data_IF_745044569615
#
_entry.id   IF_745044569615
#
_cell.length_a   1.000
_cell.length_b   1.000
_cell.length_c   1.000
_cell.angle_alpha   90.00
_cell.angle_beta   90.00
_cell.angle_gamma   90.00
#
_symmetry.space_group_name_H-M   'P 1'
#
loop_
_entity.id
_entity.type
_entity.pdbx_description
1 polymer ?
#
# COMPACT_ATOMS: atom_id res chain seq x y z
N UNK A 1 -3.30 4.29 -10.79
CA UNK A 1 -3.20 5.16 -10.45
C UNK A 1 -2.82 5.05 -9.38
N UNK A 2 -1.95 5.94 -8.45
CA UNK A 2 -0.75 5.98 -7.51
C UNK A 2 -1.94 5.90 -6.23
N UNK A 3 -1.30 5.45 -4.86
CA UNK A 3 -1.96 4.55 -3.86
C UNK A 3 -1.08 5.68 -2.87
N UNK A 4 -1.61 6.64 -2.15
CA UNK A 4 -0.60 7.42 -1.01
C UNK A 4 -0.40 6.18 -0.01
N UNK A 5 0.97 6.60 0.24
CA UNK A 5 1.35 4.99 1.35
C UNK A 5 2.06 6.02 2.65
N UNK A 6 2.12 5.18 3.90
CA UNK A 6 2.62 5.80 5.34
C UNK A 6 4.17 6.12 4.70
N UNK A 7 4.70 7.41 5.33
CA UNK A 7 6.30 7.72 5.08
C UNK A 7 7.19 6.92 5.68
N UNK A 8 7.04 5.84 6.51
CA UNK A 8 8.56 5.28 7.25
C UNK A 8 7.87 4.18 6.87
N UNK A 9 9.00 2.90 7.35
CA UNK A 9 9.04 1.60 7.32
C UNK A 9 8.00 1.31 8.82
N UNK A 10 8.57 1.94 9.70
CA UNK A 10 7.72 1.68 11.20
C UNK A 10 7.02 2.26 11.62
N UNK A 11 5.75 2.54 12.44
CA UNK A 11 5.26 3.33 12.85
C UNK A 11 5.13 3.35 14.42
N UNK A 12 5.52 3.62 15.22
CA UNK A 12 5.25 3.54 16.43
C UNK A 12 4.47 5.23 16.29
N UNK A 13 3.12 4.69 17.11
CA UNK A 13 2.13 5.72 17.45
C UNK A 13 2.88 6.27 18.87
N UNK A 14 3.18 7.89 18.94
CA UNK A 14 3.41 8.12 20.08
C UNK A 14 3.12 9.56 20.51
N UNK A 15 2.03 9.95 19.49
CA UNK A 15 0.20 11.47 19.87
C UNK A 15 -0.12 10.72 18.95
N UNK A 16 -2.09 11.00 19.41
CA UNK A 16 -2.91 10.46 18.12
C UNK A 16 -3.36 11.81 17.90
N UNK A 17 -4.20 11.88 16.93
CA UNK A 17 -4.73 13.11 17.16
C UNK A 17 -5.70 13.67 17.76
N UNK A 18 -6.50 15.12 17.90
CA UNK A 18 -7.15 15.50 18.86
C UNK A 18 -6.51 15.67 20.44
N UNK A 19 -5.00 15.07 21.03
CA UNK A 19 -4.73 15.01 22.17
C UNK A 19 -3.34 15.92 21.97
N UNK A 20 -3.27 16.08 23.47
CA UNK A 20 -1.80 16.57 23.72
C UNK A 20 -1.39 18.23 22.96
N UNK A 21 -0.77 18.64 22.33
CA UNK A 21 -0.25 19.60 21.02
C UNK A 21 -1.27 19.51 20.15
N UNK A 22 -1.77 17.97 19.59
CA UNK A 22 -2.68 18.01 18.49
C UNK A 22 -3.96 18.54 19.09
N UNK A 23 -4.77 19.40 19.91
CA UNK A 23 -6.17 19.75 20.13
C UNK A 23 -6.50 20.17 18.79
N UNK A 24 -7.89 19.94 18.29
CA UNK A 24 -8.38 19.95 17.68
C UNK A 24 -8.06 19.86 15.73
N UNK A 25 -6.65 19.18 15.70
CA UNK A 25 -6.08 18.75 14.88
C UNK A 25 -6.32 17.31 14.62
N UNK A 26 -5.84 16.91 13.01
CA UNK A 26 -5.65 15.43 12.90
C UNK A 26 -4.35 15.20 12.88
N UNK A 27 -3.55 16.11 13.10
CA UNK A 27 -1.82 15.28 13.11
C UNK A 27 -1.95 14.32 13.73
N UNK A 28 -0.86 13.72 13.39
CA UNK A 28 -0.32 12.25 14.76
C UNK A 28 1.34 12.45 14.60
N UNK A 29 1.66 11.90 15.44
CA UNK A 29 3.33 11.76 16.07
C UNK A 29 3.93 10.17 15.78
N UNK A 30 4.58 9.90 14.93
CA UNK A 30 5.14 8.10 14.98
C UNK A 30 6.89 8.57 15.41
N UNK A 31 6.99 7.27 15.98
CA UNK A 31 8.65 7.34 16.13
C UNK A 31 8.60 5.89 15.35
N UNK A 32 9.94 5.95 14.92
CA UNK A 32 10.14 4.64 14.09
C UNK A 32 10.75 3.51 15.11
N UNK A 33 11.45 2.91 14.50
CA UNK A 33 11.60 1.73 15.07
C UNK A 33 12.73 1.77 16.21
N UNK A 34 13.95 2.50 16.39
CA UNK A 34 14.60 2.81 17.69
C UNK A 34 14.58 3.99 17.90
N UNK A 35 15.43 4.69 18.70
CA UNK A 35 15.51 6.03 19.04
C UNK A 35 16.70 6.54 18.22
N UNK A 36 16.79 6.26 17.36
CA UNK A 36 17.96 6.78 16.16
C UNK A 36 17.05 7.94 15.43
N UNK A 37 17.10 8.24 14.01
CA UNK A 37 16.50 8.87 13.04
C UNK A 37 16.20 8.04 12.01
N UNK A 38 14.84 7.63 11.99
CA UNK A 38 14.48 6.74 10.81
C UNK A 38 14.08 7.62 9.92
N UNK A 39 14.49 6.76 8.47
CA UNK A 39 14.24 7.56 6.83
C UNK A 39 12.63 8.01 6.80
N UNK A 40 12.08 8.94 5.91
CA UNK A 40 10.70 9.80 5.91
C UNK A 40 10.93 9.59 4.35
N UNK A 41 10.34 8.85 3.97
CA UNK A 41 9.66 8.72 2.11
C UNK A 41 8.86 9.41 1.86
N UNK A 42 8.71 10.00 0.62
CA UNK A 42 7.58 10.54 0.06
C UNK A 42 6.67 9.55 -0.27
N UNK A 43 5.52 9.94 0.40
CA UNK A 43 4.16 9.03 0.53
C UNK A 43 3.35 8.69 -1.14
N UNK A 44 3.89 10.14 -2.00
CA UNK A 44 3.24 9.54 -3.28
C UNK A 44 4.81 10.09 -4.62
N UNK A 45 4.18 10.14 -5.71
CA UNK A 45 4.73 11.13 -6.48
C UNK A 45 4.86 12.30 -6.22
N UNK A 46 5.35 13.74 -6.01
CA UNK A 46 5.00 14.91 -5.69
C UNK A 46 6.35 15.56 -5.79
N UNK A 47 5.75 16.97 -6.01
CA UNK A 47 7.09 18.00 -5.50
C UNK A 47 6.59 18.65 -3.95
N UNK A 48 8.03 19.06 -3.32
CA UNK A 48 8.35 19.61 -2.46
C UNK A 48 7.50 21.10 -2.79
N UNK A 49 6.39 21.28 -2.09
CA UNK A 49 5.34 22.87 -2.27
C UNK A 49 6.28 24.09 -1.67
N UNK A 50 6.71 23.94 -0.45
CA UNK A 50 7.48 24.57 0.79
C UNK A 50 7.98 23.75 1.68
N UNK A 51 9.38 24.41 1.79
CA UNK A 51 10.22 24.19 3.51
C UNK A 51 9.78 24.96 3.76
N UNK A 52 10.39 25.34 5.74
CA UNK A 52 10.36 26.09 6.79
C UNK A 52 11.41 25.28 7.43
N UNK A 53 12.21 26.32 7.59
CA UNK A 53 13.24 26.38 8.42
C UNK A 53 13.71 27.01 9.92
N UNK A 54 12.35 27.31 9.98
CA UNK A 54 12.42 28.77 11.22
C UNK A 54 12.54 27.59 12.31
N UNK A 55 10.83 27.64 12.68
CA UNK A 55 10.80 27.03 14.11
C UNK A 55 10.71 25.64 14.36
N UNK A 56 9.84 24.36 13.30
CA UNK A 56 9.59 23.35 13.30
C UNK A 56 10.29 22.26 12.34
N UNK A 57 10.95 23.07 11.59
CA UNK A 57 11.59 22.53 10.55
C UNK A 57 10.65 21.77 9.53
N UNK A 58 9.27 22.31 8.95
CA UNK A 58 8.54 21.53 8.06
C UNK A 58 8.40 21.54 6.63
N UNK A 59 8.53 20.80 5.70
CA UNK A 59 8.18 20.20 4.73
C UNK A 59 7.08 20.20 4.15
N UNK A 60 6.42 20.47 3.20
CA UNK A 60 5.14 20.75 2.85
C UNK A 60 5.33 20.02 1.40
N UNK A 61 4.75 18.73 1.12
CA UNK A 61 4.76 18.22 0.20
C UNK A 61 3.51 17.42 -0.32
N UNK A 62 2.91 18.36 -2.03
CA UNK A 62 1.82 18.00 -2.94
C UNK A 62 1.95 17.14 -3.81
N UNK A 63 1.22 15.79 -4.13
CA UNK A 63 0.94 15.58 -4.82
C UNK A 63 0.92 15.71 -6.52
N UNK A 64 1.81 15.21 -7.20
CA UNK A 64 1.75 15.64 -8.94
C UNK A 64 0.44 15.68 -9.69
N UNK A 65 -0.29 14.70 -9.26
CA UNK A 65 -1.39 13.99 -9.93
C UNK A 65 -2.47 13.66 -8.39
N UNK A 66 -3.73 13.24 -8.84
CA UNK A 66 -4.30 12.70 -8.41
C UNK A 66 -3.94 11.28 -7.52
N UNK A 67 -3.98 11.24 -5.99
CA UNK A 67 -3.67 9.81 -5.90
C UNK A 67 -4.74 9.36 -5.02
N UNK A 68 -4.84 8.05 -5.26
CA UNK A 68 -6.26 7.35 -4.22
C UNK A 68 -5.58 7.15 -2.41
N UNK A 69 -6.68 7.84 -1.79
CA UNK A 69 -6.66 7.48 -0.54
C UNK A 69 -7.22 6.24 0.10
N UNK A 70 -6.24 6.17 1.66
CA UNK A 70 -6.81 4.57 2.06
C UNK A 70 -8.45 4.54 2.40
N UNK A 71 -8.96 5.63 2.21
CA UNK A 71 -10.90 5.39 2.35
C UNK A 71 -11.57 5.29 1.11
N UNK A 72 -10.69 4.83 -0.15
CA UNK A 72 -11.10 4.95 -1.82
C UNK A 72 -11.33 5.90 -2.60
N UNK A 73 -11.27 7.41 -1.94
CA UNK A 73 -11.36 8.49 -2.52
C UNK A 73 -10.13 8.58 -3.62
N UNK A 74 -9.90 9.59 -4.39
CA UNK A 74 -9.45 10.23 -5.15
C UNK A 74 -9.31 11.19 -5.36
N UNK A 75 -8.35 11.93 -5.17
CA UNK A 75 -7.98 13.67 -4.98
C UNK A 75 -6.87 14.35 -5.05
N UNK A 76 -6.05 15.36 -5.56
CA UNK A 76 -4.74 15.80 -5.08
C UNK A 76 -4.43 15.75 -2.80
N UNK A 77 -3.44 15.57 -2.93
CA UNK A 77 -2.62 15.32 -1.27
C UNK A 77 -1.72 16.23 -1.32
N UNK A 78 -1.95 17.00 0.06
CA UNK A 78 -0.58 17.62 0.65
C UNK A 78 -0.67 16.93 2.02
N UNK A 79 0.73 16.57 2.07
CA UNK A 79 1.30 16.12 3.70
C UNK A 79 2.01 17.26 3.83
N UNK A 80 2.23 17.23 5.19
CA UNK A 80 3.06 18.36 6.14
C UNK A 80 3.92 17.53 7.19
N UNK A 81 5.68 17.04 7.15
CA UNK A 81 6.56 16.70 7.71
C UNK A 81 7.16 17.32 8.63
N UNK A 82 7.12 17.55 9.61
CA UNK A 82 7.94 18.03 10.44
C UNK A 82 8.80 17.40 11.75
N UNK A 83 10.08 18.09 12.29
CA UNK A 83 11.00 17.77 13.05
C UNK A 83 12.26 17.27 12.53
N UNK A 84 12.27 17.22 11.56
CA UNK A 84 13.76 16.91 11.04
C UNK A 84 14.51 17.70 11.50
N UNK A 85 15.97 17.43 11.53
CA UNK A 85 16.85 17.65 12.43
C UNK A 85 17.84 18.47 11.31
N UNK A 86 18.19 18.40 9.75
CA UNK A 86 18.18 18.18 8.93
C UNK A 86 17.34 18.32 7.69
N UNK A 87 17.12 19.23 7.14
CA UNK A 87 16.21 19.51 5.73
C UNK A 87 16.91 18.98 4.88
N UNK A 88 16.70 18.03 4.31
CA UNK A 88 17.25 17.40 3.02
C UNK A 88 17.05 18.25 1.36
N UNK A 89 15.82 18.41 1.68
CA UNK A 89 15.17 18.51 0.55
C UNK A 89 14.67 20.33 0.11
N UNK A 90 14.61 20.55 -1.14
CA UNK A 90 14.27 21.90 -1.11
C UNK A 90 13.12 22.25 -1.87
N UNK A 91 12.68 23.36 -1.53
CA UNK A 91 10.85 23.66 -2.88
C UNK A 91 11.07 23.68 -4.39
N UNK A 92 10.37 23.19 -4.76
CA UNK A 92 10.22 23.00 -6.18
C UNK A 92 11.09 21.58 -6.59
N UNK A 93 11.27 21.04 -5.42
CA UNK A 93 12.39 19.60 -5.44
C UNK A 93 11.15 18.21 -6.02
N UNK A 94 11.16 17.42 -7.00
CA UNK A 94 10.00 16.79 -7.42
C UNK A 94 11.11 15.40 -6.88
N UNK A 95 10.07 14.48 -6.18
CA UNK A 95 10.43 13.04 -5.83
C UNK A 95 9.44 12.19 -6.20
N UNK A 96 9.22 10.70 -6.44
CA UNK A 96 9.08 9.84 -6.36
C UNK A 96 8.84 9.32 -5.30
N UNK A 97 7.19 8.34 -5.47
CA UNK A 97 7.18 7.63 -4.55
C UNK A 97 8.46 6.93 -3.98
N UNK A 98 8.26 6.79 -2.40
CA UNK A 98 9.39 5.48 -2.00
C UNK A 98 10.76 6.78 -1.97
N UNK A 99 10.81 7.72 -2.84
CA UNK A 99 12.25 7.64 -2.43
C UNK A 99 12.50 9.08 -1.11
N UNK A 100 13.54 9.01 -0.79
CA UNK A 100 13.74 9.78 0.75
C UNK A 100 13.60 11.24 0.53
N UNK A 101 12.67 11.98 1.54
CA UNK A 101 12.16 13.08 1.76
C UNK A 101 12.59 13.85 2.88
N UNK A 102 12.70 13.14 4.10
CA UNK A 102 13.79 13.69 5.14
C UNK A 102 14.15 12.36 6.21
N UNK A 103 14.04 12.71 7.51
CA UNK A 103 14.18 11.67 8.66
C UNK A 103 13.43 12.09 9.84
N UNK A 104 13.08 10.98 10.69
CA UNK A 104 12.05 11.63 12.03
C UNK A 104 13.11 12.24 12.57
N UNK A 105 12.46 13.53 13.15
CA UNK A 105 14.03 14.45 14.40
C UNK A 105 13.12 14.90 15.26
N UNK A 106 13.92 15.67 16.16
CA UNK A 106 13.36 15.95 17.49
C UNK A 106 13.70 17.87 16.95
N UNK A 107 13.80 18.51 15.74
CA UNK A 107 13.73 19.73 15.89
C UNK A 107 12.70 20.85 16.44
N UNK A 108 12.85 21.56 16.64
CA UNK A 108 11.52 21.99 17.52
C UNK A 108 12.02 23.77 18.27
N UNK A 109 11.42 24.92 18.08
CA UNK A 109 11.69 26.56 18.56
C UNK A 109 13.11 26.73 17.95
N UNK A 110 13.43 26.72 16.97
CA UNK A 110 14.62 26.74 15.93
C UNK A 110 15.92 26.12 16.74
N UNK A 111 15.93 24.63 16.91
CA UNK A 111 16.94 23.72 17.22
C UNK A 111 16.99 22.08 17.22
N UNK A 112 17.60 21.78 16.92
CA UNK A 112 17.61 20.26 17.23
C UNK A 112 17.67 19.97 18.78
N UNK A 113 16.73 18.41 18.67
CA UNK A 113 16.72 17.73 20.38
C UNK A 113 15.84 18.72 21.02
N UNK A 114 14.67 19.57 20.60
CA UNK A 114 13.76 20.23 22.03
C UNK A 114 12.75 19.02 21.91
N UNK A 115 12.73 17.86 21.33
CA UNK A 115 11.46 17.03 21.37
C UNK A 115 12.51 15.49 21.19
N UNK A 116 12.09 14.42 21.66
CA UNK A 116 12.61 13.34 21.41
C UNK A 116 12.29 12.82 19.78
N UNK A 117 13.34 12.09 19.18
CA UNK A 117 12.71 11.99 17.71
C UNK A 117 11.30 11.30 17.30
N UNK A 118 10.71 11.97 16.57
CA UNK A 118 9.47 11.45 15.71
C UNK A 118 9.39 12.34 14.25
N UNK A 119 8.21 11.73 13.72
CA UNK A 119 8.21 12.40 12.68
C UNK A 119 6.49 13.06 12.70
N UNK A 120 6.06 14.27 13.38
CA UNK A 120 4.54 14.71 13.18
C UNK A 120 4.07 14.79 11.43
N UNK A 121 3.62 14.35 11.40
CA UNK A 121 2.30 14.48 10.43
C UNK A 121 1.20 14.52 10.07
N UNK A 122 0.67 15.50 8.95
CA UNK A 122 -0.30 16.10 9.11
C UNK A 122 -1.02 15.91 7.44
N UNK A 123 -2.34 15.36 7.27
CA UNK A 123 -2.35 15.38 5.68
C UNK A 123 -3.88 15.78 5.90
N UNK A 124 -3.81 16.99 4.48
CA UNK A 124 -5.12 17.53 3.92
C UNK A 124 -5.13 17.51 2.54
N UNK A 125 -6.45 17.29 2.20
CA UNK A 125 -7.03 16.83 0.81
C UNK A 125 -6.93 18.26 -0.10
N UNK A 126 -6.32 17.99 -0.93
CA UNK A 126 -6.22 19.12 -2.31
C UNK A 126 -4.52 19.83 -2.42
N UNK A 127 -4.51 20.70 -2.66
CA UNK A 127 -3.01 21.27 -3.74
C UNK A 127 -2.57 22.77 -3.10
N UNK A 128 -2.06 23.35 -2.79
CA UNK A 128 -1.51 24.85 -2.94
C UNK A 128 -1.80 25.17 -1.29
N UNK A 129 -1.81 23.75 -0.20
CA UNK A 129 -2.03 23.79 1.06
C UNK A 129 -0.39 23.69 2.20
N UNK A 130 0.27 24.71 1.17
CA UNK A 130 1.70 25.14 1.66
C UNK A 130 1.74 25.96 3.15
N UNK A 131 0.84 25.72 3.77
CA UNK A 131 0.70 26.98 5.21
C UNK A 131 -0.01 26.10 6.22
N UNK A 132 0.08 26.69 7.33
CA UNK A 132 -0.72 26.62 8.65
C UNK A 132 -1.96 27.40 9.12
N UNK A 133 -2.92 27.30 9.70
CA UNK A 133 -3.86 27.95 10.29
C UNK A 133 -3.76 27.35 11.37
N UNK A 134 -4.41 28.70 12.49
CA UNK A 134 -4.86 28.42 13.95
C UNK A 134 -6.37 27.91 13.77
N UNK A 135 -6.86 26.40 14.58
CA UNK A 135 -7.53 26.09 14.65
C UNK A 135 -8.55 27.07 15.77
N UNK A 136 -9.89 26.31 16.56
CA UNK A 136 -10.40 27.01 17.30
C UNK A 136 -10.13 26.35 18.57
N UNK A 137 -9.24 25.79 18.69
CA UNK A 137 -8.61 25.01 19.96
C UNK A 137 -6.82 25.97 20.35
N UNK A 138 -6.58 26.44 19.16
CA UNK A 138 -5.96 27.54 19.13
C UNK A 138 -4.03 27.02 18.88
N UNK A 139 -4.16 25.39 18.44
CA UNK A 139 -3.38 24.62 17.49
C UNK A 139 -2.91 25.07 15.98
N UNK A 140 -1.95 25.40 15.73
CA UNK A 140 -1.62 25.44 14.29
C UNK A 140 -1.70 24.13 13.68
N UNK A 141 -2.18 24.16 12.64
CA UNK A 141 -2.34 22.90 11.90
C UNK A 141 -2.45 23.30 10.50
N UNK A 142 -2.29 22.67 8.90
CA UNK A 142 -2.44 22.51 7.92
C UNK A 142 -4.04 22.84 7.99
N UNK A 143 -4.99 23.17 7.18
CA UNK A 143 -6.03 23.41 6.46
C UNK A 143 -7.17 21.90 5.89
N UNK A 144 -7.83 21.47 5.75
CA UNK A 144 -8.81 20.68 5.24
C UNK A 144 -7.90 19.17 5.60
N UNK A 145 -7.53 19.18 6.97
CA UNK A 145 -6.67 18.36 7.42
C UNK A 145 -7.89 16.94 7.17
N UNK A 146 -7.52 16.05 6.56
CA UNK A 146 -8.25 14.30 6.80
C UNK A 146 -7.38 13.78 7.87
N UNK A 147 -8.02 12.33 8.49
CA UNK A 147 -7.54 11.62 8.99
C UNK A 147 -6.36 10.38 8.44
N UNK A 148 -5.20 10.53 8.67
CA UNK A 148 -3.99 10.16 8.31
C UNK A 148 -4.38 7.97 8.33
N UNK A 149 -4.86 8.00 8.96
CA UNK A 149 -5.07 6.42 8.40
C UNK A 149 -6.00 6.18 7.67
N UNK A 150 -7.02 7.02 7.30
CA UNK A 150 -8.30 7.05 6.00
C UNK A 150 -7.20 7.87 4.69
N UNK A 151 -6.06 8.59 5.15
CA UNK A 151 -5.32 9.23 3.76
C UNK A 151 -4.52 8.06 3.05
N UNK A 152 -3.99 7.43 4.12
CA UNK A 152 -2.63 6.95 3.53
C UNK A 152 -2.97 5.54 3.92
N UNK A 153 -2.39 4.48 2.87
CA UNK A 153 -2.49 3.48 2.89
C UNK A 153 -1.16 2.50 3.49
N UNK A 154 -1.46 1.77 4.25
CA UNK A 154 -0.13 0.65 4.84
C UNK A 154 0.06 -0.41 3.86
N UNK A 155 1.42 0.15 3.05
CA UNK A 155 2.10 -0.77 2.26
C UNK A 155 2.85 -1.94 3.15
N UNK A 156 2.73 -3.35 2.49
CA UNK A 156 3.34 -4.36 2.92
C UNK A 156 4.66 -4.17 3.48
N UNK A 157 5.46 -3.23 3.65
CA UNK A 157 7.14 -2.99 4.01
C UNK A 157 6.95 -2.08 5.49
N UNK A 158 5.58 -1.75 5.56
CA UNK A 158 5.48 -0.52 6.92
C UNK A 158 4.94 -1.56 7.77
N UNK A 159 5.97 -1.53 9.18
CA UNK A 159 5.44 -2.28 10.06
C UNK A 159 4.97 -1.24 11.25
N UNK A 160 4.00 -1.24 12.11
CA UNK A 160 2.92 -0.65 13.40
C UNK A 160 3.62 -1.34 14.48
N UNK A 161 4.27 -0.70 15.23
CA UNK A 161 4.88 -0.66 16.69
C UNK A 161 3.62 -0.55 17.31
N UNK A 162 3.66 -0.96 18.54
CA UNK A 162 3.08 -0.76 19.82
C UNK A 162 3.99 -0.08 20.74
N UNK A 163 3.22 0.60 21.25
CA UNK A 163 4.26 1.92 22.54
C UNK A 163 5.38 1.52 23.25
N UNK A 164 5.17 0.10 23.52
CA UNK A 164 6.67 -0.52 23.78
C UNK A 164 7.43 -1.18 22.59
N UNK A 165 7.39 -0.49 21.11
CA UNK A 165 8.18 -0.62 20.25
C UNK A 165 8.46 -2.18 20.03
N UNK A 166 7.01 -3.04 20.45
CA UNK A 166 7.18 -4.83 19.58
C UNK A 166 6.47 -4.61 18.44
N UNK A 167 6.75 -5.29 17.37
CA UNK A 167 5.85 -5.33 16.17
C UNK A 167 4.54 -6.11 16.41
N UNK A 168 3.79 -5.01 15.96
CA UNK A 168 2.17 -5.24 15.68
C UNK A 168 2.18 -6.42 15.07
N UNK A 169 2.04 -7.52 14.98
CA UNK A 169 1.90 -8.74 14.14
C UNK A 169 1.03 -8.56 12.72
N UNK A 170 1.34 -8.05 11.68
CA UNK A 170 0.92 -7.87 10.75
C UNK A 170 0.26 -9.45 10.24
N UNK A 171 -1.29 -9.70 10.21
CA UNK A 171 -1.59 -10.61 9.31
C UNK A 171 -2.16 -9.74 8.14
N UNK A 172 -1.77 -8.10 7.89
CA UNK A 172 -2.08 -8.10 6.26
C UNK A 172 -1.19 -8.93 5.19
N UNK A 173 -1.89 -10.07 4.59
CA UNK A 173 -1.12 -10.63 3.97
C UNK A 173 -1.87 -9.45 3.04
N UNK A 174 -0.92 -8.78 2.21
CA UNK A 174 -0.89 -8.26 0.80
C UNK A 174 -2.51 -8.72 0.13
N UNK A 175 -3.19 -7.38 -0.35
CA UNK A 175 -3.95 -8.53 -1.57
C UNK A 175 -2.91 -9.16 -2.84
N UNK A 176 -2.68 -10.12 -1.92
CA UNK A 176 -1.53 -10.64 -2.88
C UNK A 176 -1.87 -10.99 -4.19
N UNK A 177 -0.88 -9.93 -4.84
CA UNK A 177 -1.14 -10.01 -6.36
C UNK A 177 -1.44 -11.51 -6.67
N UNK A 178 -2.79 -11.48 -7.39
CA UNK A 178 -2.68 -13.16 -7.82
C UNK A 178 -1.77 -13.67 -9.21
N UNK A 179 -1.58 -14.60 -9.03
CA UNK A 179 -0.93 -15.37 -10.58
C UNK A 179 -2.08 -15.70 -11.28
N UNK A 180 -1.90 -15.63 -12.20
CA UNK A 180 -2.71 -15.71 -13.27
C UNK A 180 -1.68 -16.29 -14.67
N UNK A 181 -2.06 -17.46 -14.95
CA UNK A 181 -1.44 -18.26 -16.60
C UNK A 181 -2.00 -17.65 -17.45
N UNK A 182 -1.92 -16.32 -18.39
CA UNK A 182 -2.38 -15.96 -19.58
C UNK A 182 -2.24 -16.59 -20.84
N UNK A 183 -3.30 -17.29 -21.59
CA UNK A 183 -2.76 -18.03 -22.32
C UNK A 183 -2.85 -17.04 -24.00
N UNK A 184 -1.89 -17.32 -24.37
CA UNK A 184 -1.40 -16.03 -25.66
C UNK A 184 -1.46 -17.13 -27.51
N UNK A 185 -2.00 -18.47 -26.64
CA UNK A 185 -1.99 -19.41 -27.95
C UNK A 185 -2.86 -20.45 -27.80
N UNK A 186 -3.43 -20.58 -28.89
CA UNK A 186 -4.72 -21.77 -28.70
C UNK A 186 -4.01 -23.31 -28.80
N UNK A 187 -2.65 -23.22 -28.38
CA UNK A 187 -1.90 -24.36 -28.36
C UNK A 187 -1.15 -24.68 -27.09
N UNK A 188 -2.24 -23.92 -26.01
CA UNK A 188 -2.25 -24.23 -24.51
C UNK A 188 -2.67 -25.71 -24.02
N UNK A 189 -1.78 -26.75 -23.59
CA UNK A 189 -2.63 -27.78 -23.57
C UNK A 189 -2.92 -27.51 -22.32
N UNK A 190 -3.55 -28.45 -21.34
CA UNK A 190 -4.50 -28.55 -19.57
C UNK A 190 -4.34 -30.39 -19.91
N UNK A 191 -3.39 -30.40 -18.34
CA UNK A 191 -3.38 -31.81 -17.89
C UNK A 191 -3.59 -32.10 -16.11
N UNK A 192 -3.95 -33.53 -16.50
CA UNK A 192 -4.66 -33.52 -15.28
C UNK A 192 -3.62 -34.09 -13.72
N UNK A 193 -2.25 -34.57 -14.71
CA UNK A 193 -0.96 -34.24 -13.56
C UNK A 193 0.15 -33.73 -14.17
N UNK A 194 1.23 -32.95 -13.83
CA UNK A 194 2.33 -32.15 -14.21
C UNK A 194 3.25 -33.73 -14.88
N UNK A 195 2.60 -34.06 -15.77
CA UNK A 195 3.09 -35.28 -17.06
C UNK A 195 2.75 -34.64 -18.40
N UNK A 196 3.46 -34.79 -19.12
CA UNK A 196 3.15 -34.21 -20.76
C UNK A 196 2.19 -35.64 -21.27
N UNK A 197 2.29 -36.70 -20.79
CA UNK A 197 1.03 -37.83 -21.66
C UNK A 197 -0.08 -37.61 -20.80
N UNK A 198 -0.46 -37.03 -19.63
CA UNK A 198 -1.40 -36.53 -19.05
C UNK A 198 -2.64 -35.77 -19.51
N UNK A 199 -2.40 -35.65 -21.03
CA UNK A 199 -3.48 -34.54 -21.28
C UNK A 199 -5.20 -34.61 -20.91
N UNK A 200 -5.77 -33.68 -20.39
CA UNK A 200 -7.17 -33.56 -20.04
C UNK A 200 -7.49 -33.28 -21.40
N UNK A 201 -8.10 -34.36 -22.00
CA UNK A 201 -8.92 -34.17 -23.31
C UNK A 201 -10.26 -34.25 -23.11
N UNK A 202 -11.07 -34.22 -21.79
CA UNK A 202 -12.35 -34.24 -21.28
C UNK A 202 -12.60 -32.54 -21.15
N UNK A 203 -11.19 -31.87 -20.64
CA UNK A 203 -11.79 -30.44 -20.73
C UNK A 203 -11.36 -29.33 -22.25
N UNK A 204 -12.04 -29.25 -23.47
CA UNK A 204 -11.76 -28.32 -24.26
C UNK A 204 -11.27 -29.47 -25.09
N UNK A 205 -10.94 -30.62 -25.41
CA UNK A 205 -10.80 -31.33 -26.47
C UNK A 205 -8.81 -31.11 -25.44
N UNK A 206 -8.78 -30.94 -24.46
CA UNK A 206 -7.03 -30.94 -24.27
C UNK A 206 -6.33 -29.75 -23.87
N UNK A 207 -7.31 -28.62 -24.38
CA UNK A 207 -6.78 -26.86 -24.63
C UNK A 207 -7.24 -26.16 -23.97
N UNK A 208 -6.52 -25.18 -23.42
CA UNK A 208 -7.23 -24.07 -22.34
C UNK A 208 -7.29 -22.89 -24.16
N UNK A 209 -8.34 -22.18 -23.19
CA UNK A 209 -8.81 -20.75 -24.28
C UNK A 209 -7.80 -19.56 -24.43
N UNK A 210 -7.86 -19.16 -25.66
CA UNK A 210 -6.76 -18.19 -26.05
C UNK A 210 -7.25 -16.78 -25.25
N UNK A 211 -6.29 -16.08 -24.89
CA UNK A 211 -6.78 -14.69 -24.48
C UNK A 211 -7.09 -14.99 -22.99
N UNK A 212 -7.35 -16.52 -22.70
CA UNK A 212 -7.95 -16.30 -20.85
C UNK A 212 -7.05 -16.18 -20.13
N UNK A 213 -7.71 -15.96 -18.97
CA UNK A 213 -6.39 -15.89 -17.94
C UNK A 213 -6.91 -17.12 -16.60
N UNK A 214 -6.42 -17.81 -16.56
CA UNK A 214 -6.65 -19.06 -15.43
C UNK A 214 -5.64 -18.45 -14.17
N UNK A 215 -6.04 -18.87 -12.87
CA UNK A 215 -5.38 -18.47 -11.48
C UNK A 215 -4.78 -19.53 -11.33
N UNK A 216 -3.28 -19.32 -10.88
CA UNK A 216 -2.28 -20.22 -10.45
C UNK A 216 -2.76 -20.25 -9.07
N UNK A 217 -2.91 -21.82 -8.82
CA UNK A 217 -2.87 -22.17 -7.46
C UNK A 217 -1.56 -21.98 -6.92
N UNK A 218 -0.78 -22.37 -7.25
CA UNK A 218 1.05 -22.99 -7.38
C UNK A 218 1.51 -23.24 -8.37
N UNK A 219 2.83 -22.68 -8.21
CA UNK A 219 4.34 -22.76 -9.42
C UNK A 219 4.39 -24.31 -8.43
N UNK A 220 4.32 -25.39 -9.31
CA UNK A 220 4.69 -27.42 -8.86
C UNK A 220 5.80 -27.25 -9.14
N UNK A 221 6.72 -26.34 -10.00
CA UNK A 221 8.17 -26.76 -10.20
C UNK A 221 8.61 -27.30 -11.52
N UNK A 222 9.47 -27.48 -11.64
CA UNK A 222 10.27 -28.30 -13.09
C UNK A 222 9.98 -29.80 -13.23
N UNK A 223 9.34 -30.62 -13.81
CA UNK A 223 9.36 -31.63 -14.02
C UNK A 223 9.14 -32.14 -15.70
N UNK A 224 10.30 -33.06 -16.18
CA UNK A 224 10.72 -33.70 -17.30
C UNK A 224 11.23 -32.10 -18.24
N UNK A 225 11.29 -31.49 -17.84
CA UNK A 225 12.23 -30.49 -18.25
C UNK A 225 11.07 -29.13 -18.82
N UNK A 226 10.12 -29.03 -18.13
CA UNK A 226 9.22 -28.09 -18.26
C UNK A 226 8.71 -27.75 -16.54
N UNK A 227 8.82 -26.32 -16.95
CA UNK A 227 8.52 -25.61 -15.65
C UNK A 227 6.19 -25.37 -15.60
N UNK A 228 5.91 -25.95 -14.65
CA UNK A 228 4.39 -26.32 -14.57
C UNK A 228 3.69 -25.47 -13.38
N UNK A 229 2.51 -25.24 -13.88
CA UNK A 229 1.36 -24.28 -12.89
C UNK A 229 0.16 -25.69 -12.53
N UNK A 230 -0.25 -25.24 -11.42
CA UNK A 230 -1.22 -25.72 -10.38
C UNK A 230 -2.64 -24.81 -11.40
N UNK A 231 -3.16 -25.06 -11.95
CA UNK A 231 -4.43 -23.93 -12.43
C UNK A 231 -5.87 -24.80 -11.54
N UNK A 232 -6.92 -23.77 -11.62
CA UNK A 232 -7.97 -24.19 -11.07
C UNK A 232 -8.83 -23.74 -12.70
N UNK A 233 -9.66 -24.70 -13.55
CA UNK A 233 -10.21 -24.58 -14.32
C UNK A 233 -11.95 -25.67 -14.15
N UNK A 234 -12.98 -24.63 -14.76
CA UNK A 234 -14.08 -25.31 -14.69
C UNK A 234 -14.46 -25.99 -13.61
N UNK A 235 -14.29 -25.68 -12.30
CA UNK A 235 -14.50 -26.21 -11.10
C UNK A 235 -13.53 -27.28 -10.70
N UNK A 236 -12.13 -27.45 -11.61
CA UNK A 236 -11.47 -28.86 -11.53
C UNK A 236 -10.16 -28.24 -11.06
N UNK A 237 -9.30 -29.12 -10.72
CA UNK A 237 -7.97 -28.77 -10.15
C UNK A 237 -6.90 -29.18 -11.56
N UNK A 238 -6.41 -28.39 -12.45
CA UNK A 238 -5.51 -29.40 -13.68
C UNK A 238 -4.33 -28.44 -12.87
N UNK A 239 -3.24 -28.67 -14.68
CA UNK A 239 -2.02 -28.56 -14.46
C UNK A 239 -1.76 -27.91 -16.16
N UNK A 240 -0.80 -26.86 -16.47
CA UNK A 240 -0.46 -26.60 -17.28
C UNK A 240 1.20 -26.28 -17.67
N UNK A 241 1.80 -26.08 -18.78
CA UNK A 241 3.39 -26.38 -19.05
C UNK A 241 3.24 -24.56 -19.04
N UNK A 242 3.82 -23.80 -18.26
CA UNK A 242 4.50 -22.42 -18.63
C UNK A 242 5.55 -22.43 -19.92
N UNK A 243 5.15 -22.29 -21.01
CA UNK A 243 5.72 -22.15 -22.24
C UNK A 243 5.36 -20.74 -23.23
N UNK A 244 6.47 -19.77 -23.11
CA UNK A 244 6.63 -18.29 -23.88
C UNK A 244 5.89 -18.19 -24.87
N UNK A 245 5.82 -19.07 -25.79
CA UNK A 245 4.85 -19.15 -27.29
C UNK A 245 3.41 -19.23 -27.24
N UNK A 246 3.36 -19.63 -26.10
CA UNK A 246 1.75 -20.13 -25.66
C UNK A 246 1.46 -19.63 -24.53
N UNK A 247 1.90 -19.44 -23.78
CA UNK A 247 1.38 -18.91 -22.25
C UNK A 247 2.20 -18.00 -21.57
N UNK A 248 1.94 -17.13 -20.27
CA UNK A 248 2.94 -16.50 -19.86
C UNK A 248 2.28 -16.45 -18.31
N UNK A 249 3.15 -16.34 -17.27
CA UNK A 249 2.72 -16.10 -15.94
C UNK A 249 2.48 -14.27 -15.73
N UNK A 250 1.43 -13.92 -15.36
CA UNK A 250 1.09 -12.14 -15.37
C UNK A 250 0.47 -12.28 -14.29
N UNK A 251 0.81 -11.42 -13.19
CA UNK A 251 0.67 -10.82 -11.27
C UNK A 251 -0.70 -9.93 -11.81
N UNK A 252 -2.00 -9.90 -11.06
CA UNK A 252 -3.10 -8.99 -11.66
C UNK A 252 -3.56 -8.82 -9.79
N UNK A 253 -3.67 -7.45 -9.84
CA UNK A 253 -4.66 -7.16 -8.72
C UNK A 253 -5.63 -7.60 -8.17
N UNK A 254 -6.66 -8.59 -7.47
CA UNK A 254 -7.58 -9.19 -7.04
C UNK A 254 -8.97 -8.10 -8.32
N UNK A 255 -9.14 -7.02 -8.48
CA UNK A 255 -9.91 -6.02 -9.25
C UNK A 255 -9.90 -6.42 -10.41
N UNK A 256 -8.26 -6.83 -11.33
CA UNK A 256 -8.19 -6.35 -12.84
C UNK A 256 -8.09 -8.06 -13.07
N UNK A 257 -7.99 -8.39 -12.23
CA UNK A 257 -8.33 -10.00 -12.42
C UNK A 257 -9.46 -10.62 -12.80
N UNK A 258 -10.34 -10.35 -12.07
CA UNK A 258 -12.02 -10.14 -12.09
C UNK A 258 -12.09 -9.73 -13.56
N UNK A 259 -11.88 -8.43 -13.54
CA UNK A 259 -12.80 -7.95 -14.59
C UNK A 259 -12.21 -8.56 -16.10
N UNK A 260 -10.10 -9.07 -15.92
CA UNK A 260 -9.75 -9.55 -17.32
C UNK A 260 -10.47 -10.68 -17.34
N UNK A 261 -11.18 -11.87 -16.17
CA UNK A 261 -11.85 -13.00 -16.45
C UNK A 261 -13.18 -13.00 -17.06
N UNK A 262 -14.31 -11.85 -16.29
CA UNK A 262 -15.58 -11.73 -16.74
C UNK A 262 -15.58 -11.16 -18.31
N UNK A 263 -14.66 -10.13 -18.87
CA UNK A 263 -14.12 -9.42 -19.82
C UNK A 263 -14.07 -10.62 -21.24
N UNK A 264 -13.93 -11.75 -20.95
CA UNK A 264 -13.16 -13.31 -21.61
C UNK A 264 -14.28 -14.36 -21.35
N UNK A 265 -15.37 -14.13 -20.64
CA UNK A 265 -16.07 -15.32 -20.01
C UNK A 265 -15.33 -16.47 -19.69
N UNK A 266 -14.67 -16.15 -18.80
CA UNK A 266 -14.09 -16.86 -18.35
C UNK A 266 -14.77 -17.27 -16.92
N UNK A 267 -14.03 -18.82 -16.12
CA UNK A 267 -14.65 -19.12 -15.02
C UNK A 267 -14.35 -18.50 -13.95
N UNK A 268 -15.29 -17.50 -13.24
CA UNK A 268 -15.69 -16.98 -11.97
C UNK A 268 -15.59 -17.41 -10.93
N UNK A 269 -15.73 -18.28 -10.72
CA UNK A 269 -16.32 -18.97 -9.42
C UNK A 269 -14.94 -19.14 -8.62
N UNK A 270 -13.60 -19.72 -8.46
CA UNK A 270 -12.49 -19.33 -8.09
C UNK A 270 -12.18 -17.84 -7.51
N UNK A 271 -12.25 -16.57 -8.50
CA UNK A 271 -12.03 -15.55 -8.14
C UNK A 271 -13.09 -15.39 -7.87
N UNK A 272 -14.53 -15.54 -7.41
CA UNK A 272 -15.49 -14.79 -6.72
C UNK A 272 -15.24 -15.23 -5.14
N UNK A 273 -14.81 -16.43 -4.63
CA UNK A 273 -13.84 -16.98 -3.68
C UNK A 273 -12.97 -16.45 -3.09
N UNK A 274 -12.16 -16.37 -4.24
CA UNK A 274 -10.56 -15.52 -3.60
C UNK A 274 -11.17 -13.92 -3.55
N UNK A 275 -11.82 -13.03 -4.16
CA UNK A 275 -12.15 -12.08 -4.08
C UNK A 275 -12.94 -12.09 -2.31
N UNK A 276 -13.94 -12.98 -2.56
CA UNK A 276 -14.69 -13.06 -1.41
C UNK A 276 -13.55 -13.35 -0.04
N UNK A 277 -12.34 -14.15 -0.01
CA UNK A 277 -11.12 -14.09 0.89
C UNK A 277 -10.92 -12.84 1.29
N UNK A 278 -10.70 -12.11 -0.12
CA UNK A 278 -9.89 -11.04 0.25
C UNK A 278 -10.61 -10.02 0.72
N UNK A 279 -11.95 -9.45 0.53
CA UNK A 279 -12.38 -8.95 0.89
C UNK A 279 -12.94 -8.97 2.58
N UNK A 280 -13.09 -10.23 2.87
CA UNK A 280 -12.88 -10.50 4.44
C UNK A 280 -11.55 -10.19 5.14
N UNK A 281 -10.62 -10.46 4.44
CA UNK A 281 -9.20 -9.97 5.36
C UNK A 281 -9.02 -8.38 4.86
N UNK A 282 -9.71 -7.60 4.28
CA UNK A 282 -9.69 -5.93 4.26
C UNK A 282 -10.31 -5.65 5.20
N UNK A 283 -11.66 -6.35 5.49
CA UNK A 283 -12.66 -5.50 6.29
C UNK A 283 -12.08 -6.29 8.08
N UNK A 284 -11.47 -7.35 7.98
CA UNK A 284 -10.29 -7.66 8.87
C UNK A 284 -9.58 -6.56 9.44
N UNK A 285 -8.74 -6.10 8.28
CA UNK A 285 -7.97 -4.99 8.50
C UNK A 285 -8.27 -3.38 9.12
N UNK A 286 -9.31 -3.58 8.37
CA UNK A 286 -10.01 -2.04 8.57
C UNK A 286 -10.35 -2.04 10.17
N UNK A 287 -11.10 -3.49 10.50
CA UNK A 287 -11.54 -3.45 11.98
C UNK A 287 -10.14 -3.46 13.08
N UNK A 288 -8.96 -3.98 12.69
CA UNK A 288 -7.80 -3.83 13.37
C UNK A 288 -7.26 -2.31 13.12
N UNK A 289 -7.50 -1.46 12.27
CA UNK A 289 -7.18 0.12 11.92
C UNK A 289 -8.04 0.63 13.49
N UNK A 290 -9.16 0.27 13.02
CA UNK A 290 -10.44 1.04 13.77
C UNK A 290 -9.66 0.85 15.84
N UNK A 291 -9.55 -1.00 16.17
CA UNK A 291 -8.86 -0.90 16.97
C UNK A 291 -7.71 -0.08 17.43
N UNK A 292 -6.78 0.18 16.50
CA UNK A 292 -5.70 1.34 16.49
C UNK A 292 -6.00 2.69 16.72
N UNK A 293 -7.19 3.00 15.81
CA UNK A 293 -7.85 4.78 16.03
C UNK A 293 -8.47 4.88 17.59
N UNK A 294 -8.91 3.54 17.82
CA UNK A 294 -9.49 3.52 19.33
C UNK A 294 -8.82 3.49 20.12
N UNK A 295 -7.38 2.84 20.44
CA UNK A 295 -6.58 3.19 21.17
C UNK A 295 -5.40 4.47 21.37
N UNK A 296 -5.31 5.01 20.21
CA UNK A 296 -5.04 6.30 19.81
C UNK A 296 -5.54 7.24 20.19
N UNK A 297 -6.74 7.00 20.28
CA UNK A 297 -7.84 8.60 20.89
C UNK A 297 -7.68 8.14 22.65
N UNK A 298 -7.57 7.20 23.03
CA UNK A 298 -7.87 6.42 24.38
C UNK A 298 -6.51 6.99 25.16
N UNK A 299 -5.36 7.60 24.96
CA UNK A 299 -4.29 7.82 25.08
C UNK A 299 -4.10 9.73 25.19
#
# INVERSE_FOLDING_TARGET
>A
MERARFPMEFLRVTQGPNVGSHKGSKAMDFGGKDTGCDAVYAPFTGRVARVRTDSSHETYFESLEPVEFADGTVDYMTVTLMHDNVLDVRAGQVLHQGEKIGDEGGFGGGRPGRFGAHLHLEVSRGRNIAYQVRNAQGTYCTPQQVDVWSALWLGTDVQVLDGGGRPWKRDIQEESDMKFLKVTSGKCEVFTAPDVNAVDKHYNGGKLTEGVCYPVQAEVGSSGGYNWVRIFVAGVQRYAVVLADRCQLVTLSPGDAFAACVAQGGDTAELEKQLEVANARADEANKRLANIKAYVAGV
#
